data_IF_728159380915
#
_entry.id   IF_728159380915
#
_cell.length_a   1.000
_cell.length_b   1.000
_cell.length_c   1.000
_cell.angle_alpha   90.00
_cell.angle_beta   90.00
_cell.angle_gamma   90.00
#
_symmetry.space_group_name_H-M   'P 1'
#
loop_
_entity.id
_entity.type
_entity.pdbx_description
1 polymer ?
#
# COMPACT_ATOMS: atom_id res chain seq x y z
N UNK A 1 20.69 7.64 -2.97
CA UNK A 1 19.39 6.68 -2.54
C UNK A 1 19.70 5.11 -2.41
N UNK A 2 19.68 5.10 -0.97
CA UNK A 2 19.15 3.15 -1.51
C UNK A 2 18.11 2.45 -1.81
N UNK A 3 18.05 2.17 -2.55
CA UNK A 3 16.49 1.33 -2.84
C UNK A 3 16.47 -0.32 -2.62
N UNK A 4 17.32 -0.57 -2.40
CA UNK A 4 17.28 -1.92 -1.36
C UNK A 4 16.36 -1.79 -0.31
N UNK A 5 15.18 -2.61 -0.72
CA UNK A 5 14.58 -2.20 1.30
C UNK A 5 14.71 -3.92 1.62
N UNK A 6 15.78 -4.90 1.08
CA UNK A 6 16.03 -5.76 2.10
C UNK A 6 16.38 -7.07 0.89
N UNK A 7 16.77 -7.94 1.49
CA UNK A 7 17.29 -9.53 0.64
C UNK A 7 16.71 -10.68 0.85
N UNK A 8 16.21 -11.30 0.24
CA UNK A 8 15.31 -12.54 0.19
C UNK A 8 16.45 -13.79 1.14
N UNK A 9 15.50 -15.13 1.28
CA UNK A 9 16.09 -16.02 1.81
C UNK A 9 17.39 -16.28 1.29
N UNK A 10 17.63 -16.35 -0.23
CA UNK A 10 18.52 -16.76 -1.13
C UNK A 10 19.86 -15.53 -1.23
N UNK A 11 20.15 -14.17 -0.47
CA UNK A 11 20.94 -13.47 -0.61
C UNK A 11 20.36 -13.06 -1.56
N UNK A 12 19.88 -12.62 -2.28
CA UNK A 12 19.33 -11.96 -3.26
C UNK A 12 18.53 -10.35 -3.10
N UNK A 13 19.36 -9.32 -3.24
CA UNK A 13 18.29 -7.75 -2.71
C UNK A 13 17.51 -7.84 -3.79
N UNK A 14 16.51 -7.30 -2.98
CA UNK A 14 15.07 -6.96 -3.33
C UNK A 14 15.03 -5.22 -3.59
N UNK A 15 14.87 -4.52 -4.70
CA UNK A 15 15.20 -3.23 -4.91
C UNK A 15 14.08 -2.62 -5.46
N UNK A 16 13.42 -1.75 -4.94
CA UNK A 16 11.95 -0.94 -5.51
C UNK A 16 12.36 -0.09 -6.27
N UNK A 17 11.46 0.62 -7.07
CA UNK A 17 11.18 1.91 -7.77
C UNK A 17 10.11 2.42 -7.89
N UNK A 18 10.06 3.82 -8.11
CA UNK A 18 8.26 4.03 -8.24
C UNK A 18 8.73 6.21 -8.19
N UNK A 19 7.34 6.82 -8.08
CA UNK A 19 7.84 7.83 -7.46
C UNK A 19 6.60 8.39 -6.51
N UNK A 20 7.07 8.88 -4.92
CA UNK A 20 6.12 9.46 -4.02
C UNK A 20 5.85 10.43 -4.54
N UNK A 21 4.47 10.95 -4.50
CA UNK A 21 3.48 12.05 -5.10
C UNK A 21 3.84 13.18 -3.97
N UNK A 22 3.90 13.25 -3.38
CA UNK A 22 4.71 14.85 -2.13
C UNK A 22 4.92 13.74 -1.14
N UNK A 23 5.97 14.52 -0.60
CA UNK A 23 6.93 14.48 0.87
C UNK A 23 7.15 16.10 1.36
N UNK A 24 6.90 16.22 2.61
CA UNK A 24 6.62 17.28 3.09
C UNK A 24 7.03 17.16 4.50
N UNK A 25 8.57 18.52 5.83
CA UNK A 25 8.31 18.05 6.22
C UNK A 25 7.70 18.89 7.35
N UNK A 26 7.35 18.66 8.44
CA UNK A 26 6.64 19.55 9.34
C UNK A 26 6.88 19.97 10.19
N UNK A 27 6.02 20.99 11.14
CA UNK A 27 6.36 22.38 11.63
C UNK A 27 7.56 21.86 12.76
N UNK A 28 6.97 20.11 13.35
CA UNK A 28 7.95 19.61 14.50
C UNK A 28 8.80 18.85 14.28
N UNK A 29 9.20 19.34 12.92
CA UNK A 29 10.38 18.23 12.58
C UNK A 29 10.03 16.48 11.70
N UNK A 30 8.91 16.03 12.06
CA UNK A 30 8.11 14.93 11.51
C UNK A 30 8.01 14.82 9.47
N UNK A 31 7.82 14.36 9.11
CA UNK A 31 7.86 13.93 7.63
C UNK A 31 6.16 13.39 7.62
N UNK A 32 5.37 13.96 6.65
CA UNK A 32 4.40 13.51 5.87
C UNK A 32 4.63 13.07 4.60
N UNK A 33 4.11 12.26 4.28
CA UNK A 33 4.45 11.48 2.62
C UNK A 33 2.50 11.52 2.39
N UNK A 34 2.64 12.07 1.68
CA UNK A 34 0.91 12.26 0.71
C UNK A 34 0.89 11.74 -0.95
N UNK A 35 -0.09 10.96 -0.64
CA UNK A 35 -0.31 10.39 -1.99
C UNK A 35 -1.68 10.62 -2.00
N UNK A 36 -1.74 11.33 -3.46
CA UNK A 36 -3.00 11.75 -4.08
C UNK A 36 -3.76 10.88 -4.68
N UNK A 37 -5.17 10.51 -4.78
CA UNK A 37 -6.30 9.77 -5.36
C UNK A 37 -7.30 9.94 -5.79
N UNK A 38 -7.84 9.88 -6.92
CA UNK A 38 -8.82 10.40 -7.82
C UNK A 38 -9.80 9.13 -7.46
N UNK A 39 -10.02 7.74 -7.25
CA UNK A 39 -10.75 7.10 -6.70
C UNK A 39 -11.12 7.18 -5.74
N UNK A 40 -12.18 6.50 -5.36
CA UNK A 40 -13.29 6.95 -4.04
C UNK A 40 -12.21 6.09 -2.73
N UNK A 41 -12.21 7.01 -1.56
CA UNK A 41 -11.04 6.96 -0.78
C UNK A 41 -11.53 5.59 0.44
N UNK A 42 -12.82 4.99 0.31
CA UNK A 42 -13.51 4.26 1.00
C UNK A 42 -12.45 3.03 0.54
N UNK A 43 -12.62 2.70 -0.75
CA UNK A 43 -12.14 1.72 -1.75
C UNK A 43 -10.58 1.83 -0.99
N UNK A 44 -9.84 2.56 -0.79
CA UNK A 44 -8.64 2.24 -0.45
C UNK A 44 -8.18 2.14 1.21
N UNK A 45 -9.04 2.40 2.17
CA UNK A 45 -9.10 2.19 3.41
C UNK A 45 -9.61 0.48 3.21
N UNK A 46 -10.31 -0.13 2.66
CA UNK A 46 -10.62 -1.39 2.78
C UNK A 46 -9.49 -2.19 2.28
N UNK A 47 -8.61 -1.55 1.25
CA UNK A 47 -7.36 -1.98 0.76
C UNK A 47 -6.26 -1.81 2.22
N UNK A 48 -6.46 -1.35 2.59
CA UNK A 48 -5.31 -1.06 3.84
C UNK A 48 -5.45 -2.28 4.32
N UNK A 49 -6.57 -2.30 5.29
CA UNK A 49 -6.94 -3.07 6.55
C UNK A 49 -6.93 -4.38 5.96
N UNK A 50 -6.87 -4.89 4.70
CA UNK A 50 -6.54 -6.23 4.22
C UNK A 50 -5.58 -6.74 3.22
N UNK A 51 -3.78 -5.75 3.27
CA UNK A 51 -2.89 -5.66 3.24
C UNK A 51 -2.81 -5.16 1.40
N UNK A 52 -3.87 -5.40 0.84
CA UNK A 52 -3.64 -4.92 -0.50
C UNK A 52 -3.33 -3.70 -0.87
N UNK A 53 -3.11 -2.57 -0.14
CA UNK A 53 -2.43 -1.64 0.00
C UNK A 53 -0.95 -1.41 0.41
N UNK A 54 -0.12 -1.44 -0.06
CA UNK A 54 1.81 -1.74 0.43
C UNK A 54 1.91 -0.22 0.09
N UNK A 55 1.70 0.62 -0.72
CA UNK A 55 1.72 1.64 -1.57
C UNK A 55 2.71 2.96 -0.50
N UNK A 56 1.34 3.62 0.51
CA UNK A 56 1.81 4.40 1.46
C UNK A 56 2.96 4.01 2.43
N UNK A 57 2.72 2.96 2.59
CA UNK A 57 3.83 2.12 4.26
C UNK A 57 4.97 2.09 3.54
N UNK A 58 5.37 1.59 1.91
CA UNK A 58 6.74 1.66 1.60
C UNK A 58 6.87 3.19 1.13
N UNK A 59 6.86 3.95 0.90
CA UNK A 59 6.73 5.61 0.90
C UNK A 59 7.11 5.92 2.15
N UNK A 60 6.26 5.45 3.15
CA UNK A 60 6.75 5.62 4.39
C UNK A 60 8.17 5.45 4.82
N UNK A 61 8.51 4.13 4.72
CA UNK A 61 9.55 3.52 4.94
C UNK A 61 10.83 4.19 3.88
N UNK A 62 10.70 4.13 2.74
CA UNK A 62 11.59 4.83 1.86
C UNK A 62 11.76 6.37 2.54
N UNK A 63 10.68 7.36 2.78
CA UNK A 63 11.38 8.76 3.16
C UNK A 63 12.14 8.11 4.55
N UNK A 64 11.71 7.28 5.45
CA UNK A 64 12.16 7.01 6.70
C UNK A 64 13.89 7.07 6.48
N UNK A 65 14.07 6.39 5.64
CA UNK A 65 15.33 6.02 5.15
C UNK A 65 15.99 6.65 4.75
N UNK A 66 15.66 7.42 3.76
CA UNK A 66 16.21 8.86 3.05
C UNK A 66 16.13 10.24 3.60
N UNK A 67 15.19 10.08 4.85
CA UNK A 67 15.31 11.32 5.81
C UNK A 67 16.48 10.98 7.45
N UNK A 68 16.15 10.00 7.64
CA UNK A 68 17.07 9.87 9.04
C UNK A 68 18.46 10.90 9.33
N UNK A 69 18.75 10.87 8.10
CA UNK A 69 20.39 11.55 8.13
C UNK A 69 20.15 13.13 8.01
N UNK A 70 18.82 13.54 7.73
CA UNK A 70 19.25 14.89 7.80
C UNK A 70 18.47 15.60 8.90
N UNK A 71 19.55 16.87 8.86
CA UNK A 71 19.28 17.72 10.40
C UNK A 71 17.72 17.78 10.42
N UNK A 72 17.52 18.14 11.92
CA UNK A 72 16.32 18.57 11.90
C UNK A 72 15.55 17.70 11.89
N UNK A 73 14.96 16.18 11.56
CA UNK A 73 13.88 15.62 11.30
C UNK A 73 13.95 14.51 12.04
N UNK A 74 12.65 14.40 12.14
CA UNK A 74 12.45 13.04 13.45
C UNK A 74 12.03 11.93 12.92
N UNK A 75 12.28 11.19 12.75
CA UNK A 75 12.04 9.31 12.27
C UNK A 75 10.86 9.09 12.44
N UNK A 76 9.74 10.47 13.12
CA UNK A 76 8.06 10.13 12.97
C UNK A 76 7.69 10.38 11.35
N UNK A 77 7.13 9.39 10.66
CA UNK A 77 6.14 9.42 9.29
C UNK A 77 4.99 9.38 9.65
N UNK A 78 4.31 10.13 8.78
CA UNK A 78 2.90 10.53 8.52
C UNK A 78 2.80 9.97 7.01
N UNK A 79 2.17 8.62 6.68
CA UNK A 79 1.50 8.54 5.28
C UNK A 79 0.35 8.99 5.27
N UNK A 80 -0.58 9.94 4.45
CA UNK A 80 -1.87 9.84 4.38
C UNK A 80 -2.40 9.75 3.21
N UNK A 81 -3.64 9.31 2.68
CA UNK A 81 -3.86 9.61 1.49
C UNK A 81 -5.12 11.48 1.42
N UNK A 82 -4.94 11.76 0.49
CA UNK A 82 -5.95 12.87 -0.07
C UNK A 82 -6.83 12.53 -1.38
N UNK A 83 -7.75 12.54 -1.45
CA UNK A 83 -8.72 12.19 -2.07
C UNK A 83 -8.92 13.62 -3.17
N UNK A 84 -8.70 13.49 -4.69
CA UNK A 84 -9.07 14.43 -5.10
C UNK A 84 -10.19 14.39 -5.34
N UNK A 85 -11.94 15.48 -5.05
CA UNK A 85 -13.17 14.90 -6.06
C UNK A 85 -13.43 16.28 -6.03
N UNK A 86 -13.27 16.88 -7.52
CA UNK A 86 -13.55 18.31 -8.08
C UNK A 86 -12.89 19.00 -7.26
N UNK A 87 -13.92 19.88 -6.55
CA UNK A 87 -12.73 21.08 -5.70
C UNK A 87 -12.67 21.06 -4.57
N UNK A 88 -13.17 19.42 -4.07
CA UNK A 88 -13.12 19.59 -2.35
C UNK A 88 -11.53 18.72 -2.67
N UNK A 89 -10.60 19.03 -1.33
CA UNK A 89 -9.85 17.94 -0.70
C UNK A 89 -10.30 17.44 0.35
N UNK A 90 -10.37 15.64 1.27
CA UNK A 90 -10.58 14.74 1.76
C UNK A 90 -9.65 14.24 2.31
N UNK A 91 -8.95 14.56 3.71
CA UNK A 91 -7.95 14.07 4.17
C UNK A 91 -8.69 12.33 5.15
N UNK A 92 -8.45 11.11 4.89
CA UNK A 92 -8.90 10.22 5.52
C UNK A 92 -8.07 8.98 5.74
N UNK A 93 -7.03 9.07 5.80
CA UNK A 93 -5.65 7.98 6.55
C UNK A 93 -4.60 8.59 6.98
N UNK A 94 -4.29 8.77 8.25
CA UNK A 94 -3.02 9.20 8.90
C UNK A 94 -2.20 7.91 9.07
N UNK A 95 -1.46 7.55 8.66
CA UNK A 95 -0.66 6.76 9.19
C UNK A 95 0.24 7.57 10.71
N UNK A 96 -0.41 7.47 11.91
CA UNK A 96 0.50 7.58 13.24
C UNK A 96 0.70 6.33 13.99
N UNK A 97 1.43 6.46 14.03
CA UNK A 97 2.56 5.65 15.09
C UNK A 97 2.10 6.22 16.27
N UNK A 98 1.94 5.17 17.46
CA UNK A 98 1.11 5.10 18.57
C UNK A 98 1.14 6.38 19.85
N UNK A 99 0.84 7.43 19.54
CA UNK A 99 0.00 8.39 20.56
C UNK A 99 -0.85 9.47 20.83
N UNK A 100 -1.99 9.86 19.82
CA UNK A 100 -2.45 10.70 19.82
C UNK A 100 -4.18 9.87 20.61
N UNK A 101 -4.86 10.00 21.50
CA UNK A 101 -6.48 9.70 21.71
C UNK A 101 -7.01 11.23 20.90
N UNK A 102 -7.91 11.11 19.78
CA UNK A 102 -9.12 11.46 19.75
C UNK A 102 -9.93 11.18 18.26
N UNK A 103 -10.74 10.47 18.45
CA UNK A 103 -11.90 9.98 16.88
C UNK A 103 -11.43 10.61 15.70
N UNK A 104 -10.15 10.02 14.99
CA UNK A 104 -10.21 9.89 13.65
C UNK A 104 -9.97 7.96 13.32
N UNK A 105 -10.74 7.89 12.38
CA UNK A 105 -10.18 6.25 11.87
C UNK A 105 -8.76 6.36 11.35
N UNK A 106 -8.06 5.96 12.09
CA UNK A 106 -6.41 5.81 12.51
C UNK A 106 -6.32 4.72 11.68
N UNK A 107 -5.27 4.37 10.49
CA UNK A 107 -4.55 3.14 9.91
C UNK A 107 -3.56 3.11 10.69
N UNK A 108 -2.92 2.31 11.46
CA UNK A 108 -1.83 1.88 11.95
C UNK A 108 -1.38 0.75 10.58
N UNK A 109 0.02 1.62 10.25
CA UNK A 109 0.86 0.13 9.39
C UNK A 109 2.05 -0.08 10.10
N UNK A 110 2.72 -1.14 10.45
CA UNK A 110 4.16 -1.59 10.25
C UNK A 110 5.20 -1.61 9.41
N UNK A 111 5.93 -0.33 9.31
CA UNK A 111 6.56 -0.82 8.08
C UNK A 111 7.41 -1.52 7.59
N UNK A 112 7.99 -2.12 8.68
CA UNK A 112 8.57 -3.37 8.64
C UNK A 112 7.69 -4.70 8.29
N UNK A 113 6.98 -5.30 8.86
CA UNK A 113 5.81 -5.81 8.23
C UNK A 113 5.44 -5.72 6.54
N UNK A 114 5.47 -4.68 5.75
CA UNK A 114 5.44 -3.96 4.57
C UNK A 114 6.64 -4.30 3.60
N UNK A 115 7.65 -4.27 4.50
CA UNK A 115 8.88 -4.56 3.71
C UNK A 115 9.31 -6.51 3.76
N UNK A 116 9.11 -6.65 4.89
CA UNK A 116 8.58 -8.42 4.88
C UNK A 116 7.65 -8.50 3.85
N UNK A 117 6.47 -8.59 3.74
CA UNK A 117 5.78 -9.06 2.52
C UNK A 117 5.85 -8.67 1.29
N UNK A 118 6.68 -7.77 1.11
CA UNK A 118 7.07 -7.14 -0.12
C UNK A 118 8.00 -8.41 -0.80
N UNK A 119 9.36 -8.35 0.09
CA UNK A 119 10.30 -9.41 0.06
C UNK A 119 10.05 -10.96 -0.54
N UNK A 120 8.92 -11.21 0.50
CA UNK A 120 8.56 -12.66 0.41
C UNK A 120 7.24 -13.10 -1.15
N UNK A 121 7.29 -11.79 -1.29
CA UNK A 121 6.20 -11.57 -3.08
C UNK A 121 7.73 -11.72 -3.85
N UNK A 122 8.51 -10.88 -4.09
CA UNK A 122 9.63 -11.29 -5.08
C UNK A 122 10.28 -12.50 -5.04
N UNK A 123 10.19 -12.69 -3.89
CA UNK A 123 10.90 -14.33 -3.51
C UNK A 123 9.89 -15.18 -4.36
N UNK A 124 8.51 -15.67 -4.00
CA UNK A 124 7.64 -16.01 -4.86
C UNK A 124 7.93 -15.86 -5.96
N UNK A 125 7.97 -14.50 -6.75
CA UNK A 125 7.87 -14.42 -8.01
C UNK A 125 9.15 -14.94 -8.78
N UNK A 126 10.46 -14.90 -8.26
CA UNK A 126 11.73 -15.64 -8.67
C UNK A 126 11.65 -17.53 -8.56
N UNK A 127 11.06 -17.86 -7.77
CA UNK A 127 10.54 -19.34 -7.69
C UNK A 127 9.90 -19.68 -8.37
N UNK A 128 9.16 -18.75 -9.52
CA UNK A 128 8.42 -19.06 -10.37
C UNK A 128 6.88 -19.57 -10.05
N UNK A 129 6.36 -18.94 -9.07
CA UNK A 129 5.26 -18.89 -8.18
C UNK A 129 4.18 -18.28 -8.55
N UNK A 130 3.38 -18.98 -9.67
CA UNK A 130 2.14 -18.93 -9.86
C UNK A 130 0.78 -18.99 -9.58
N UNK A 131 0.44 -18.43 -8.63
CA UNK A 131 -0.81 -18.77 -7.52
C UNK A 131 -1.87 -17.60 -8.15
N UNK A 132 -3.20 -18.66 -7.77
CA UNK A 132 -4.35 -17.61 -7.66
C UNK A 132 -4.38 -16.90 -6.35
N UNK A 133 -5.14 -15.81 -6.49
CA UNK A 133 -5.26 -14.83 -5.50
C UNK A 133 -6.52 -15.30 -4.48
N UNK A 134 -6.32 -15.22 -3.54
CA UNK A 134 -7.54 -15.60 -2.26
C UNK A 134 -8.28 -14.65 -2.31
N UNK A 135 -8.24 -13.11 -3.18
CA UNK A 135 -9.27 -12.44 -3.39
C UNK A 135 -10.01 -12.58 -4.26
N UNK A 136 -10.58 -14.17 -4.39
CA UNK A 136 -11.18 -14.78 -5.49
C UNK A 136 -12.74 -14.21 -5.94
N UNK A 137 -13.48 -14.99 -6.81
CA UNK A 137 -14.94 -14.47 -7.46
C UNK A 137 -15.91 -14.36 -5.64
N UNK A 138 -15.98 -14.99 -4.77
CA UNK A 138 -16.61 -15.26 -3.88
C UNK A 138 -16.15 -14.57 -2.81
N UNK A 139 -14.90 -13.83 -2.53
CA UNK A 139 -14.41 -12.92 -1.77
C UNK A 139 -15.39 -12.05 -1.56
N UNK A 140 -16.02 -11.26 -0.11
CA UNK A 140 -16.21 -9.88 -0.07
C UNK A 140 -15.20 -8.68 -1.04
N UNK A 141 -14.30 -8.84 -1.32
CA UNK A 141 -13.05 -8.26 -1.80
C UNK A 141 -12.59 -8.73 -3.21
N UNK A 142 -13.53 -9.29 -3.62
CA UNK A 142 -13.14 -10.20 -5.15
C UNK A 142 -12.17 -8.73 -6.00
N UNK A 143 -10.50 -9.68 -6.66
CA UNK A 143 -10.24 -9.06 -7.53
C UNK A 143 -10.15 -9.75 -9.04
N UNK A 144 -11.39 -10.26 -9.10
CA UNK A 144 -11.83 -10.95 -10.08
C UNK A 144 -12.55 -10.14 -10.88
N UNK A 145 -12.68 -8.57 -11.44
CA UNK A 145 -13.64 -8.20 -11.76
C UNK A 145 -13.08 -7.73 -13.11
N UNK A 146 -14.05 -7.14 -14.11
CA UNK A 146 -14.00 -6.48 -14.89
C UNK A 146 -12.60 -5.22 -15.13
N UNK A 147 -11.63 -5.35 -13.98
CA UNK A 147 -10.32 -4.45 -14.25
C UNK A 147 -9.16 -5.58 -14.16
N UNK A 148 -9.59 -6.97 -14.47
CA UNK A 148 -8.69 -7.93 -14.71
C UNK A 148 -8.50 -8.35 -15.77
N UNK A 149 -7.53 -7.97 -16.70
CA UNK A 149 -7.01 -8.52 -18.33
C UNK A 149 -7.07 -9.68 -18.31
N UNK A 150 -6.79 -10.40 -17.48
CA UNK A 150 -6.45 -11.77 -17.20
C UNK A 150 -7.64 -12.95 -16.87
N UNK A 151 -8.96 -12.47 -16.60
CA UNK A 151 -10.25 -12.74 -15.67
C UNK A 151 -10.49 -14.41 -16.52
N UNK A 152 -10.40 -14.36 -18.03
CA UNK A 152 -11.37 -15.37 -18.54
C UNK A 152 -9.95 -15.93 -19.33
N UNK A 153 -8.88 -15.68 -19.18
CA UNK A 153 -7.36 -17.43 -19.15
C UNK A 153 -7.10 -17.28 -17.76
N UNK A 154 -7.59 -17.17 -16.71
CA UNK A 154 -6.90 -17.28 -15.39
C UNK A 154 -8.08 -18.57 -14.79
N UNK A 155 -9.27 -18.84 -15.65
CA UNK A 155 -9.89 -20.10 -15.11
C UNK A 155 -10.09 -20.70 -13.74
N UNK A 156 -10.26 -19.09 -12.92
CA UNK A 156 -10.48 -19.02 -10.93
C UNK A 156 -11.45 -20.18 -10.87
N UNK A 157 -11.63 -21.10 -10.63
CA UNK A 157 -12.91 -21.99 -9.87
C UNK A 157 -14.04 -21.05 -9.68
N UNK A 158 -15.31 -20.85 -10.57
CA UNK A 158 -16.25 -20.38 -9.95
C UNK A 158 -17.24 -21.31 -9.46
N UNK A 159 -18.21 -20.95 -8.61
CA UNK A 159 -19.37 -21.09 -8.49
C UNK A 159 -20.55 -20.96 -8.98
N UNK A 160 -21.27 -21.87 -9.24
CA UNK A 160 -22.43 -22.01 -10.07
C UNK A 160 -23.31 -21.06 -10.13
N UNK A 161 -23.46 -20.03 -9.44
CA UNK A 161 -24.48 -18.68 -8.43
C UNK A 161 -24.44 -17.80 -8.93
N UNK A 162 -23.18 -17.19 -9.53
CA UNK A 162 -22.75 -15.88 -9.75
C UNK A 162 -22.62 -15.41 -11.56
N UNK A 163 -23.83 -15.11 -11.43
CA UNK A 163 -23.54 -14.33 -13.08
C UNK A 163 -23.07 -13.06 -13.45
N UNK A 164 -22.31 -13.04 -13.94
CA UNK A 164 -21.17 -11.73 -13.98
C UNK A 164 -22.38 -10.90 -14.39
N UNK A 165 -22.35 -9.61 -13.66
CA UNK A 165 -22.61 -8.56 -14.57
C UNK A 165 -21.78 -7.79 -15.35
N UNK A 166 -21.79 -7.65 -17.08
CA UNK A 166 -21.21 -6.86 -17.68
C UNK A 166 -21.32 -5.04 -17.23
N UNK A 167 -20.48 -4.58 -16.67
CA UNK A 167 -20.42 -3.06 -16.41
C UNK A 167 -21.16 -2.22 -18.12
#
# INVERSE_FOLDING_TARGET
>A
FNNVIGTDKNGNEVRVTGKIDLVLRLADGSVAVIDFKTGSLETQRNKCQDTRLVQPGLYGYIARTGCENLPGTTVDIHAAYVGLKGSKCEILATATMPNVNKSKHTLSLDLESVTETIIQHAEGIRTGRIELTQYGPESKHSECTSYCSMRDACRHPLSPKTPFKRS
#
